data_IF_635861615512
#
_entry.id   IF_635861615512
#
_cell.length_a   1.000
_cell.length_b   1.000
_cell.length_c   1.000
_cell.angle_alpha   90.00
_cell.angle_beta   90.00
_cell.angle_gamma   90.00
#
_symmetry.space_group_name_H-M   'P 1'
#
loop_
_entity.id
_entity.type
_entity.pdbx_description
1 polymer ?
#
# COMPACT_ATOMS: atom_id res chain seq x y z
N UNK A 1 3.77 0.73 21.88
CA UNK A 1 3.35 1.56 20.55
C UNK A 1 1.90 0.83 20.22
N UNK A 2 0.76 1.45 19.93
CA UNK A 2 -0.29 0.93 18.46
C UNK A 2 -0.15 0.92 17.61
N UNK A 3 -0.52 -0.08 16.62
CA UNK A 3 -0.79 -0.21 15.30
C UNK A 3 -2.23 -0.44 14.51
N UNK A 4 -2.39 0.15 13.30
CA UNK A 4 -3.32 -0.08 12.74
C UNK A 4 -3.11 -0.62 11.02
N UNK A 5 -3.91 -1.80 11.18
CA UNK A 5 -3.42 -2.43 9.81
C UNK A 5 -4.72 -2.56 9.04
N UNK A 6 -4.70 -1.62 8.02
CA UNK A 6 -5.88 -1.02 7.27
C UNK A 6 -5.78 -2.16 5.55
N UNK A 7 -6.78 -3.51 5.43
CA UNK A 7 -7.22 -4.13 4.65
C UNK A 7 -6.45 -5.23 4.60
N UNK A 8 -6.47 -5.88 6.21
CA UNK A 8 -5.42 -6.74 6.72
C UNK A 8 -5.49 -7.72 6.29
N UNK A 9 -6.18 -8.41 5.25
CA UNK A 9 -6.48 -9.67 4.48
C UNK A 9 -5.93 -11.19 5.17
N UNK A 10 -5.20 -11.86 5.56
CA UNK A 10 -5.04 -12.86 6.11
C UNK A 10 -4.40 -12.16 7.22
N UNK A 11 -4.40 -11.39 7.75
CA UNK A 11 -3.47 -10.52 9.09
C UNK A 11 -2.56 -11.04 9.42
N UNK A 12 -1.80 -11.05 7.99
CA UNK A 12 -0.29 -11.63 8.22
C UNK A 12 0.76 -9.90 8.55
N UNK A 13 -0.10 -9.01 8.39
CA UNK A 13 0.90 -7.86 8.68
C UNK A 13 0.68 -7.51 9.91
N UNK A 14 -0.62 -7.77 10.62
CA UNK A 14 -0.98 -7.83 11.67
C UNK A 14 0.39 -8.49 12.68
N UNK A 15 0.10 -9.76 12.41
CA UNK A 15 0.98 -10.99 12.92
C UNK A 15 2.32 -10.20 13.23
N UNK A 16 3.07 -9.56 11.98
CA UNK A 16 4.47 -9.17 12.07
C UNK A 16 4.41 -7.65 12.79
N UNK A 17 3.59 -7.22 13.24
CA UNK A 17 3.55 -5.79 13.62
C UNK A 17 3.34 -6.21 15.28
N UNK A 18 2.89 -7.50 15.57
CA UNK A 18 2.65 -7.64 17.12
C UNK A 18 3.58 -8.71 17.22
N UNK A 19 4.88 -9.40 16.71
CA UNK A 19 6.50 -9.47 16.84
C UNK A 19 7.20 -8.76 17.00
N UNK A 20 6.66 -7.69 16.02
CA UNK A 20 7.72 -6.00 16.23
C UNK A 20 7.26 -5.43 17.96
N UNK A 21 6.59 -6.24 18.39
CA UNK A 21 5.96 -5.61 19.76
C UNK A 21 4.69 -4.64 19.85
N UNK A 22 4.35 -4.18 18.89
CA UNK A 22 3.02 -2.94 18.52
C UNK A 22 1.55 -3.67 19.33
N UNK A 23 1.10 -3.26 19.85
CA UNK A 23 -0.35 -3.59 20.10
C UNK A 23 -1.26 -3.53 18.45
N UNK A 24 -1.46 -4.34 18.37
CA UNK A 24 -1.76 -4.27 16.72
C UNK A 24 -3.38 -4.41 16.84
N UNK A 25 -4.15 -3.79 15.78
CA UNK A 25 -4.96 -3.64 15.23
C UNK A 25 -5.55 -3.46 13.89
N UNK A 26 -6.56 -4.10 13.35
CA UNK A 26 -6.86 -3.97 11.70
C UNK A 26 -8.30 -4.45 11.40
N UNK A 27 -8.91 -4.37 10.36
CA UNK A 27 -10.28 -4.25 9.54
C UNK A 27 -10.07 -4.92 7.91
N UNK A 28 -10.66 -5.84 7.76
CA UNK A 28 -11.17 -6.53 6.41
C UNK A 28 -12.30 -6.60 5.92
N UNK A 29 -12.61 -5.96 4.39
CA UNK A 29 -13.79 -6.19 4.09
C UNK A 29 -13.86 -7.57 3.11
N UNK A 30 -13.51 -7.87 2.94
CA UNK A 30 -13.31 -9.76 2.34
C UNK A 30 -13.92 -10.35 3.32
N UNK A 31 -15.17 -10.48 3.71
CA UNK A 31 -15.44 -11.87 4.38
C UNK A 31 -14.60 -13.37 4.19
N UNK A 32 -14.31 -13.67 3.09
CA UNK A 32 -13.37 -14.72 3.53
C UNK A 32 -12.10 -14.86 4.06
N UNK A 33 -11.52 -13.72 3.70
CA UNK A 33 -9.86 -13.49 4.21
C UNK A 33 -10.23 -12.94 5.82
N UNK A 34 -11.19 -12.30 6.21
CA UNK A 34 -11.52 -12.18 7.76
C UNK A 34 -11.62 -13.77 8.58
N UNK A 35 -12.63 -14.37 7.84
CA UNK A 35 -13.10 -15.77 8.29
C UNK A 35 -11.07 -16.46 8.58
N UNK A 36 -10.94 -16.37 7.51
CA UNK A 36 -9.51 -17.07 7.36
C UNK A 36 -8.72 -16.89 8.59
N UNK A 37 -8.07 -15.04 8.58
CA UNK A 37 -7.39 -14.19 9.31
C UNK A 37 -7.62 -14.91 11.00
N UNK A 38 -9.10 -15.12 11.37
CA UNK A 38 -9.82 -15.37 12.68
C UNK A 38 -9.58 -16.99 12.56
N UNK A 39 -10.13 -17.75 11.58
CA UNK A 39 -10.01 -19.60 12.41
C UNK A 39 -8.84 -20.06 11.58
N UNK A 40 -7.83 -19.82 10.99
CA UNK A 40 -6.81 -20.52 10.80
C UNK A 40 -5.55 -19.73 10.70
N UNK A 41 -5.25 -18.30 11.24
CA UNK A 41 -4.26 -17.61 11.61
C UNK A 41 -4.21 -17.55 12.97
N UNK A 42 -5.38 -17.57 13.59
CA UNK A 42 -5.77 -17.31 14.81
C UNK A 42 -5.43 -15.45 15.75
N UNK A 43 -6.09 -15.14 14.87
CA UNK A 43 -6.00 -13.48 15.32
C UNK A 43 -7.21 -13.50 16.16
N UNK A 44 -7.33 -12.44 17.28
CA UNK A 44 -7.83 -11.97 18.02
C UNK A 44 -9.04 -11.47 17.83
N UNK A 45 -10.26 -11.62 17.98
CA UNK A 45 -11.61 -11.29 16.77
C UNK A 45 -12.00 -9.52 17.85
N UNK A 46 -11.51 -9.42 18.75
CA UNK A 46 -11.16 -8.18 19.13
C UNK A 46 -10.69 -7.25 18.69
N UNK A 47 -9.49 -7.72 17.81
CA UNK A 47 -8.83 -6.72 17.24
C UNK A 47 -8.75 -6.50 16.19
N UNK A 48 -9.29 -7.43 15.51
CA UNK A 48 -9.48 -7.77 13.86
C UNK A 48 -11.11 -7.08 13.85
N UNK A 49 -11.24 -6.26 12.92
CA UNK A 49 -13.12 -6.22 12.68
C UNK A 49 -13.44 -6.35 11.28
N UNK A 50 -14.53 -6.97 11.05
CA UNK A 50 -15.03 -6.96 9.27
C UNK A 50 -15.89 -6.17 9.25
N UNK A 51 -15.22 -5.06 8.02
CA UNK A 51 -15.81 -3.70 7.83
C UNK A 51 -14.80 -3.27 6.47
N UNK A 52 -15.29 -1.99 5.62
CA UNK A 52 -14.89 -1.01 5.18
C UNK A 52 -14.27 0.24 5.52
N UNK A 53 -13.08 0.59 5.52
CA UNK A 53 -12.33 1.77 6.33
C UNK A 53 -13.42 3.14 6.44
N UNK A 54 -14.84 3.42 5.59
CA UNK A 54 -15.64 4.06 6.24
C UNK A 54 -16.75 3.83 6.76
N UNK A 55 -16.44 2.26 7.66
CA UNK A 55 -17.55 1.77 8.45
C UNK A 55 -16.59 2.06 9.94
N UNK A 56 -15.40 2.24 9.82
CA UNK A 56 -14.66 2.36 10.91
C UNK A 56 -14.36 3.59 11.85
N UNK A 57 -14.99 3.47 13.06
CA UNK A 57 -14.60 4.48 14.03
C UNK A 57 -13.27 4.16 15.12
N UNK A 58 -12.45 4.59 15.11
CA UNK A 58 -11.39 4.84 16.10
C UNK A 58 -11.29 6.20 16.75
N UNK A 59 -10.90 6.49 18.20
CA UNK A 59 -10.53 7.91 18.26
C UNK A 59 -9.30 8.50 17.52
N UNK A 60 -9.35 9.60 18.19
CA UNK A 60 -8.13 10.51 17.47
C UNK A 60 -6.92 10.14 18.14
N UNK A 61 -5.97 10.43 17.16
CA UNK A 61 -4.43 10.27 18.08
C UNK A 61 -4.57 8.91 18.68
N UNK A 62 -5.21 7.97 18.19
CA UNK A 62 -5.07 6.50 18.63
C UNK A 62 -3.34 5.43 18.24
N UNK A 63 -3.16 5.42 17.56
CA UNK A 63 -2.24 5.00 16.72
C UNK A 63 -0.58 5.45 16.68
N UNK A 64 0.21 4.95 16.78
CA UNK A 64 1.73 5.31 16.64
C UNK A 64 2.33 4.85 15.36
N UNK A 65 1.46 4.12 14.49
CA UNK A 65 1.49 3.48 13.09
C UNK A 65 0.58 2.92 12.60
N UNK A 66 0.20 3.82 11.31
CA UNK A 66 -1.11 2.78 10.43
C UNK A 66 -0.34 2.60 9.04
N UNK A 67 -0.88 1.46 8.55
CA UNK A 67 -0.31 0.46 7.15
C UNK A 67 -1.64 0.78 5.87
N UNK A 68 -1.14 0.66 5.09
CA UNK A 68 -1.94 -0.06 3.96
C UNK A 68 -1.14 -0.64 3.00
N UNK A 69 -1.60 -1.99 3.29
CA UNK A 69 -0.47 -2.79 2.50
C UNK A 69 -1.19 -3.79 1.02
N UNK A 70 -0.56 -3.25 0.22
CA UNK A 70 -1.40 -3.22 -1.41
C UNK A 70 -3.11 -2.88 -1.02
N UNK A 71 -3.21 -1.91 -1.10
CA UNK A 71 -4.96 -1.37 -0.45
C UNK A 71 -5.57 -0.77 -1.03
N UNK A 72 -4.58 0.90 -1.11
CA UNK A 72 -4.94 2.29 -1.49
C UNK A 72 -5.67 2.05 -2.99
N UNK A 73 -4.58 1.06 -3.91
CA UNK A 73 -5.30 1.10 -5.68
C UNK A 73 -6.76 0.29 -5.71
N UNK A 74 -7.34 -0.06 -4.15
CA UNK A 74 -8.56 -0.42 -4.50
C UNK A 74 -9.20 0.32 -3.71
N UNK A 75 -9.22 1.59 -2.95
CA UNK A 75 -10.20 1.97 -2.54
C UNK A 75 -10.34 2.93 -3.67
N UNK A 76 -11.91 3.47 -3.65
CA UNK A 76 -13.20 4.56 -4.41
C UNK A 76 -12.40 5.69 -3.79
N UNK A 77 -12.04 6.02 -2.43
CA UNK A 77 -11.60 7.42 -2.00
C UNK A 77 -10.32 7.76 -1.34
N UNK A 78 -8.86 7.29 -2.45
CA UNK A 78 -7.90 6.77 -1.15
C UNK A 78 -7.17 8.54 -0.42
N UNK A 79 -8.03 9.01 -0.90
CA UNK A 79 -7.46 10.43 -0.40
C UNK A 79 -7.92 10.71 1.00
N UNK A 80 -9.29 10.61 0.87
CA UNK A 80 -10.22 11.07 2.24
C UNK A 80 -9.60 9.53 3.10
N UNK A 81 -9.33 8.32 2.37
CA UNK A 81 -8.70 7.12 3.44
C UNK A 81 -7.48 7.47 3.94
N UNK A 82 -6.31 8.20 3.63
CA UNK A 82 -5.08 8.84 4.09
C UNK A 82 -5.59 10.17 5.27
N UNK A 83 -7.02 10.67 4.90
CA UNK A 83 -7.57 11.93 5.64
C UNK A 83 -7.59 11.07 7.28
N UNK A 84 -8.45 9.99 7.06
CA UNK A 84 -9.27 9.52 7.95
C UNK A 84 -7.83 8.43 8.91
N UNK A 85 -6.93 8.20 8.66
CA UNK A 85 -5.88 7.49 9.14
C UNK A 85 -4.49 8.91 9.43
N UNK A 86 -4.60 9.60 8.93
CA UNK A 86 -4.19 10.71 9.68
C UNK A 86 -4.54 11.10 10.80
N UNK A 87 -6.35 11.23 11.23
CA UNK A 87 -7.09 11.55 12.39
C UNK A 87 -6.73 10.39 13.39
N UNK A 88 -6.90 9.06 12.93
CA UNK A 88 -6.50 8.09 14.08
C UNK A 88 -5.06 8.09 14.27
N UNK A 89 -4.18 8.89 13.61
CA UNK A 89 -2.52 8.71 14.40
C UNK A 89 -2.33 9.83 14.81
N UNK A 90 -1.72 9.51 15.84
CA UNK A 90 -0.71 10.33 17.13
C UNK A 90 -0.11 11.50 16.17
N UNK A 91 0.41 12.20 16.88
CA UNK A 91 1.54 13.47 17.06
C UNK A 91 2.40 12.67 16.35
N UNK A 92 3.28 12.76 15.06
CA UNK A 92 4.47 12.13 14.78
C UNK A 92 4.53 10.77 14.90
N UNK A 93 3.69 10.27 14.52
CA UNK A 93 3.17 9.19 14.16
C UNK A 93 3.22 8.55 12.35
N UNK A 94 3.50 7.41 11.83
CA UNK A 94 3.49 7.03 10.50
C UNK A 94 2.64 6.22 10.07
N UNK A 95 1.90 7.14 8.54
CA UNK A 95 1.32 6.25 7.91
C UNK A 95 2.52 5.33 6.86
N UNK A 96 2.52 4.12 6.55
CA UNK A 96 2.76 3.66 6.21
C UNK A 96 2.03 2.73 4.50
N UNK A 97 2.55 3.12 3.38
CA UNK A 97 2.04 2.75 2.08
C UNK A 97 2.11 1.69 1.06
N UNK A 98 2.05 1.12 0.77
CA UNK A 98 2.54 -0.28 -0.24
C UNK A 98 1.60 0.39 -1.39
N UNK A 99 2.06 0.36 -2.24
CA UNK A 99 1.12 0.78 -3.78
C UNK A 99 2.16 0.05 -5.22
N UNK A 100 1.41 -0.60 -6.15
CA UNK A 100 2.04 -0.63 -7.23
C UNK A 100 2.84 0.89 -7.87
N UNK A 101 3.91 0.70 -8.36
CA UNK A 101 3.89 1.62 -8.91
C UNK A 101 3.72 2.21 -10.51
N UNK A 102 3.04 3.25 -10.65
CA UNK A 102 2.74 3.64 -12.33
C UNK A 102 3.69 3.36 -13.44
N UNK A 103 4.69 3.62 -12.76
CA UNK A 103 6.20 3.94 -13.90
C UNK A 103 7.48 2.91 -13.86
N UNK A 104 7.38 1.90 -13.42
CA UNK A 104 8.12 0.75 -13.38
C UNK A 104 8.77 0.66 -14.57
N UNK A 105 10.23 0.26 -15.13
CA UNK A 105 10.69 0.10 -15.73
C UNK A 105 10.08 -0.95 -16.92
N UNK A 106 9.72 -2.41 -16.67
CA UNK A 106 9.05 -3.30 -17.18
C UNK A 106 7.58 -2.74 -17.48
N UNK A 107 6.64 -1.71 -16.92
CA UNK A 107 5.86 -1.26 -17.52
C UNK A 107 5.72 -0.39 -18.95
N UNK A 108 7.11 0.44 -18.96
CA UNK A 108 7.41 1.40 -19.80
C UNK A 108 7.88 0.45 -20.76
N UNK A 109 8.87 -0.47 -20.47
CA UNK A 109 9.10 -1.53 -21.77
C UNK A 109 8.16 -2.23 -22.46
N UNK A 110 7.67 -2.52 -21.59
CA UNK A 110 6.08 -3.30 -22.78
C UNK A 110 5.29 -2.45 -23.11
N UNK A 111 4.67 -1.17 -22.68
CA UNK A 111 4.62 -0.40 -23.52
C UNK A 111 4.84 0.17 -24.73
N UNK A 112 6.30 0.44 -24.24
CA UNK A 112 6.97 0.78 -25.84
C UNK A 112 7.13 -0.42 -26.73
N UNK A 113 6.93 -1.68 -26.27
CA UNK A 113 6.52 -2.88 -27.65
C UNK A 113 5.12 -2.68 -27.97
N UNK A 114 4.61 -2.96 -27.48
CA UNK A 114 3.01 -2.60 -27.81
C UNK A 114 2.98 -1.52 -28.98
N UNK A 115 3.38 -0.21 -28.52
CA UNK A 115 3.82 0.69 -29.61
C UNK A 115 3.75 0.57 -30.74
N UNK A 116 5.11 -0.32 -30.71
CA UNK A 116 6.36 -1.02 -32.06
C UNK A 116 5.39 -1.77 -32.71
N UNK A 117 4.46 -2.57 -32.76
CA UNK A 117 3.35 -3.41 -32.34
C UNK A 117 2.11 -2.69 -33.41
N UNK A 118 2.33 -1.62 -33.41
CA UNK A 118 0.80 -0.72 -33.41
C UNK A 118 -0.37 -1.47 -32.92
N UNK A 119 -0.18 -1.70 -31.42
CA UNK A 119 -1.29 -1.92 -30.57
C UNK A 119 -1.29 -0.56 -29.69
N UNK A 120 -2.48 0.05 -29.38
CA UNK A 120 -2.92 1.00 -28.40
C UNK A 120 -3.11 0.46 -27.12
N UNK A 121 -2.70 -1.09 -26.46
CA UNK A 121 -2.61 -1.37 -25.83
C UNK A 121 -1.37 -0.66 -24.61
N UNK A 122 -1.85 -0.23 -23.24
CA UNK A 122 -0.76 -0.26 -22.29
C UNK A 122 -1.30 -1.53 -20.94
N UNK A 123 0.27 -1.37 -20.11
CA UNK A 123 -0.26 -1.81 -19.12
C UNK A 123 -0.19 -1.55 -18.25
N UNK A 124 -0.47 -1.65 -16.89
CA UNK A 124 -0.60 -1.06 -15.31
C UNK A 124 -2.10 -1.28 -15.04
N UNK A 125 -2.88 -0.49 -15.51
CA UNK A 125 -3.75 -0.35 -15.57
C UNK A 125 -5.00 -2.13 -15.09
N UNK A 126 -4.96 -2.75 -14.15
CA UNK A 126 -5.35 -4.26 -14.34
C UNK A 126 -7.10 -3.82 -13.65
N UNK A 127 -7.97 -3.40 -14.86
CA UNK A 127 -9.50 -4.03 -14.80
C UNK A 127 -9.46 -5.19 -15.28
N UNK A 128 -8.90 -6.27 -14.96
CA UNK A 128 -9.43 -7.99 -15.43
C UNK A 128 -9.42 -8.58 -15.02
N UNK A 129 -9.13 -8.28 -13.17
CA UNK A 129 -9.97 -9.03 -12.10
C UNK A 129 -9.58 -8.71 -11.12
N UNK A 130 -10.79 -9.54 -9.76
CA UNK A 130 -11.42 -8.22 -8.85
C UNK A 130 -10.06 -9.05 -7.88
N UNK A 131 -9.16 -8.44 -6.65
CA UNK A 131 -10.18 -7.17 -6.78
C UNK A 131 -9.38 -6.05 -7.56
N UNK A 132 -9.62 -5.17 -8.33
CA UNK A 132 -9.47 -4.33 -9.31
C UNK A 132 -8.92 -2.95 -8.61
N UNK A 133 -7.53 -3.02 -9.66
CA UNK A 133 -6.79 -2.04 -9.44
C UNK A 133 -8.01 -0.26 -10.23
N UNK A 134 -8.11 0.90 -9.36
CA UNK A 134 -9.48 2.05 -9.55
C UNK A 134 -8.01 2.95 -10.03
N UNK A 135 -7.09 3.02 -8.97
CA UNK A 135 -5.91 3.80 -9.29
C UNK A 135 -4.64 3.46 -9.97
N UNK A 136 -3.65 4.24 -10.05
CA UNK A 136 -2.33 3.94 -10.30
C UNK A 136 -1.04 5.00 -9.26
N UNK A 137 -0.49 4.75 -9.25
CA UNK A 137 0.27 5.53 -7.80
C UNK A 137 1.80 6.21 -8.30
N UNK A 138 2.16 7.39 -7.95
CA UNK A 138 3.87 7.46 -8.14
C UNK A 138 4.08 8.32 -7.25
N UNK A 139 5.61 8.80 -6.73
CA UNK A 139 5.86 9.38 -5.86
C UNK A 139 5.18 11.07 -5.83
N UNK A 140 5.19 11.48 -6.14
CA UNK A 140 4.05 12.59 -6.63
C UNK A 140 2.86 12.96 -5.95
N UNK A 141 2.37 11.92 -6.96
CA UNK A 141 0.90 11.44 -5.79
C UNK A 141 0.73 12.09 -4.81
N UNK A 142 1.52 11.34 -3.73
CA UNK A 142 1.72 11.43 -1.80
C UNK A 142 2.35 12.86 -2.18
N UNK A 143 2.96 13.36 -2.48
CA UNK A 143 3.81 14.68 -2.51
C UNK A 143 2.30 16.08 -2.79
N UNK A 144 1.92 15.95 -3.60
CA UNK A 144 0.80 16.80 -3.72
C UNK A 144 -0.12 17.05 -3.25
N UNK A 145 -0.56 15.62 -2.56
CA UNK A 145 -1.89 15.19 -1.75
C UNK A 145 -1.02 15.93 -0.02
N UNK A 146 0.01 15.41 -0.16
CA UNK A 146 0.74 16.04 1.66
C UNK A 146 0.54 17.40 1.51
N UNK A 147 0.65 18.09 0.33
CA UNK A 147 0.30 19.96 0.78
C UNK A 147 -1.25 19.79 0.92
N UNK A 148 -1.87 19.26 0.69
CA UNK A 148 -3.18 19.06 0.77
C UNK A 148 -3.62 18.59 2.32
N UNK A 149 -3.50 17.89 2.92
CA UNK A 149 -3.35 17.44 4.07
C UNK A 149 -2.68 17.08 5.06
N UNK A 150 -1.78 18.28 4.93
CA UNK A 150 -0.89 18.64 6.19
C UNK A 150 0.18 17.11 6.85
N UNK A 151 0.70 16.66 5.80
CA UNK A 151 1.91 15.83 5.61
C UNK A 151 2.93 15.51 4.73
N UNK A 152 3.77 15.23 5.25
CA UNK A 152 4.62 15.19 4.33
C UNK A 152 5.56 13.76 3.91
N UNK A 153 6.01 13.32 3.26
CA UNK A 153 6.60 11.89 2.75
C UNK A 153 7.87 12.17 2.93
N UNK A 154 7.92 11.45 4.59
CA UNK A 154 9.37 11.51 4.89
C UNK A 154 10.53 10.61 4.47
N UNK A 155 9.99 9.31 3.91
CA UNK A 155 10.55 8.36 3.35
C UNK A 155 9.78 8.07 1.97
N UNK A 156 10.11 7.46 0.95
CA UNK A 156 9.99 6.59 -0.18
C UNK A 156 11.33 5.44 -0.73
N UNK A 157 10.87 4.47 -1.16
CA UNK A 157 11.71 3.50 -1.68
C UNK A 157 10.51 2.21 -2.54
N UNK A 158 11.29 2.07 -3.80
CA UNK A 158 10.92 1.35 -5.43
C UNK A 158 11.86 -0.29 -4.68
N UNK A 159 10.74 -1.15 -5.13
CA UNK A 159 10.36 -2.67 -4.37
C UNK A 159 10.83 -3.51 -6.03
N UNK A 160 11.82 -4.02 -5.92
CA UNK A 160 11.52 -4.75 -7.41
C UNK A 160 11.21 -6.56 -6.91
N UNK A 161 10.08 -6.38 -7.37
CA UNK A 161 8.99 -7.68 -7.49
C UNK A 161 9.83 -8.82 -8.38
N UNK A 162 9.30 -10.29 -8.48
CA UNK A 162 10.18 -11.22 -9.22
C UNK A 162 10.24 -10.80 -10.77
N UNK A 163 10.48 -10.79 -11.42
CA UNK A 163 10.42 -10.41 -12.92
C UNK A 163 9.73 -11.53 -13.91
N UNK A 164 8.81 -11.92 -14.03
CA UNK A 164 8.48 -13.54 -14.46
C UNK A 164 8.70 -13.57 -15.98
N UNK A 165 8.90 -12.26 -16.71
CA UNK A 165 8.77 -12.49 -18.48
C UNK A 165 10.63 -12.50 -18.88
N UNK A 166 11.37 -12.35 -17.72
CA UNK A 166 13.01 -11.92 -18.19
C UNK A 166 13.15 -13.38 -17.89
N UNK A 167 14.63 -13.96 -18.39
CA UNK A 167 15.21 -15.15 -18.33
C UNK A 167 16.23 -14.38 -17.00
N UNK A 168 16.17 -15.77 -16.26
CA UNK A 168 16.56 -15.85 -14.91
C UNK A 168 17.78 -15.68 -14.64
N UNK A 169 18.58 -15.98 -15.51
CA UNK A 169 20.40 -15.34 -15.73
C UNK A 169 20.31 -13.93 -15.95
N UNK A 170 19.47 -13.13 -16.13
CA UNK A 170 19.44 -11.99 -16.71
C UNK A 170 18.85 -11.19 -15.67
N UNK A 171 18.21 -12.04 -14.79
CA UNK A 171 17.21 -11.51 -13.66
C UNK A 171 18.23 -10.15 -12.61
N UNK A 172 19.52 -10.49 -12.17
CA UNK A 172 20.08 -9.64 -11.33
C UNK A 172 20.75 -8.54 -11.46
N UNK A 173 20.71 -8.58 -13.06
CA UNK A 173 20.85 -7.18 -13.77
C UNK A 173 19.69 -6.26 -14.05
N UNK A 174 18.93 -7.06 -14.30
CA UNK A 174 17.88 -6.06 -14.07
C UNK A 174 17.29 -5.17 -12.78
N UNK A 175 17.40 -6.30 -12.24
CA UNK A 175 17.38 -5.92 -10.54
C UNK A 175 17.59 -4.75 -10.23
N UNK A 176 19.31 -5.12 -10.06
CA UNK A 176 20.34 -3.95 -9.66
C UNK A 176 20.18 -2.55 -10.89
N UNK A 177 19.79 -2.65 -11.75
CA UNK A 177 19.69 -1.71 -12.88
C UNK A 177 18.04 -0.77 -12.30
N UNK A 178 17.00 -1.58 -12.06
CA UNK A 178 15.92 -1.38 -11.52
C UNK A 178 15.74 -0.60 -10.35
N UNK A 179 16.79 -1.09 -9.00
CA UNK A 179 17.13 -0.26 -7.89
C UNK A 179 18.29 0.69 -8.19
N UNK A 180 19.17 0.36 -8.92
CA UNK A 180 19.89 2.06 -9.18
C UNK A 180 18.70 3.14 -9.52
N UNK A 181 17.66 2.80 -10.41
CA UNK A 181 17.27 3.95 -11.09
C UNK A 181 15.63 4.14 -10.39
N UNK A 182 15.10 3.78 -9.11
CA UNK A 182 14.36 3.77 -9.07
C UNK A 182 12.98 3.20 -9.56
N UNK A 183 13.49 2.88 -10.75
CA UNK A 183 12.34 1.93 -11.40
C UNK A 183 11.65 0.77 -10.87
N UNK A 184 11.93 0.34 -9.60
CA UNK A 184 11.22 -0.99 -9.28
C UNK A 184 9.40 -1.08 -9.05
N UNK A 185 8.89 -2.33 -9.10
CA UNK A 185 7.51 -2.61 -9.60
C UNK A 185 6.37 -1.71 -8.19
N UNK A 186 7.24 -1.82 -7.18
CA UNK A 186 6.32 -1.36 -6.40
C UNK A 186 7.05 -0.63 -5.21
N UNK A 187 5.93 0.67 -5.36
CA UNK A 187 6.08 2.22 -4.51
C UNK A 187 6.04 1.98 -3.25
N UNK A 188 6.87 1.86 -1.97
CA UNK A 188 6.76 2.27 -0.78
C UNK A 188 6.71 3.61 -0.36
N UNK A 189 5.89 4.08 0.26
CA UNK A 189 5.77 5.58 1.24
C UNK A 189 5.43 5.81 2.59
N UNK A 190 6.51 6.30 3.35
CA UNK A 190 6.03 6.94 4.54
C UNK A 190 5.92 8.34 4.55
N UNK A 191 5.00 8.36 5.60
CA UNK A 191 4.09 9.84 5.43
C UNK A 191 4.05 10.13 7.06
N UNK A 192 4.88 11.40 7.38
CA UNK A 192 4.90 11.79 8.53
C UNK A 192 3.86 12.72 9.05
N UNK A 193 3.02 12.88 9.87
CA UNK A 193 2.07 14.10 10.08
C UNK A 193 2.65 14.90 10.58
N UNK A 194 2.39 16.50 9.92
CA UNK A 194 2.97 17.69 9.92
C UNK A 194 2.28 18.10 11.83
N UNK A 195 3.15 18.43 12.57
CA UNK A 195 2.19 19.25 13.52
C UNK A 195 1.62 20.31 13.48
N UNK A 196 0.11 20.45 13.73
CA UNK A 196 -0.91 21.61 13.29
C UNK A 196 -0.16 22.83 14.22
N UNK A 197 0.10 23.84 13.40
CA UNK A 197 0.56 25.07 13.34
C UNK A 197 -0.50 25.63 14.40
#
# INVERSE_FOLDING_TARGET
MSALDIGAGLGKGMISLEKAGFDTYGFEPSEPFYARAIDKMGLDRSKLRYGMIEEMEYDEERFDFITFGAVLEHLYHPAESIELALRWLKPNGVVHIEVPYSNHLISRITNLVYKLKGTSFVTNTSPMHSPFHLYEFGLKSFEELGKKLVFTVERSQHEVCTIFFIPRILQPFFRKYMEFTNSGMQLTVWLRKNARK
#
